data_IF_773807434456
#
_entry.id   IF_773807434456
#
_cell.length_a   1.000
_cell.length_b   1.000
_cell.length_c   1.000
_cell.angle_alpha   90.00
_cell.angle_beta   90.00
_cell.angle_gamma   90.00
#
_symmetry.space_group_name_H-M   'P 1'
#
loop_
_entity.id
_entity.type
_entity.pdbx_description
1 polymer ?
#
# COMPACT_ATOMS: atom_id res chain seq x y z
N UNK A 1 -3.53 -9.71 3.72
CA UNK A 1 -3.03 -9.05 3.88
C UNK A 1 -2.79 -8.80 5.23
N UNK A 2 -1.76 -7.78 5.49
CA UNK A 2 -2.19 -7.41 7.10
C UNK A 2 -1.72 -5.61 7.27
N UNK A 3 -2.49 -4.87 8.09
CA UNK A 3 -2.26 -3.87 8.52
C UNK A 3 -1.66 -3.63 9.74
N UNK A 4 -0.95 -2.78 9.70
CA UNK A 4 -0.19 -2.08 10.68
C UNK A 4 -0.87 -0.94 11.05
N UNK A 5 -1.10 -0.69 12.39
CA UNK A 5 -1.31 0.93 12.59
C UNK A 5 -0.98 1.23 13.91
N UNK A 6 -0.48 2.70 14.11
CA UNK A 6 0.49 3.09 15.19
C UNK A 6 0.56 4.35 14.93
N UNK A 7 1.21 5.14 16.06
CA UNK A 7 1.62 6.69 15.49
C UNK A 7 2.85 6.78 14.88
N UNK A 8 3.26 8.06 14.44
CA UNK A 8 4.31 7.98 13.71
C UNK A 8 5.82 7.73 14.20
N UNK A 9 6.93 6.69 13.78
CA UNK A 9 7.89 6.84 14.98
C UNK A 9 8.11 5.51 15.96
N UNK A 10 6.55 4.76 15.25
CA UNK A 10 6.61 3.51 16.44
C UNK A 10 7.46 2.27 15.80
N UNK A 11 7.93 2.59 14.85
CA UNK A 11 8.58 1.08 14.41
C UNK A 11 7.78 0.58 12.77
N UNK A 12 6.75 0.91 12.50
CA UNK A 12 5.93 0.09 11.68
C UNK A 12 6.92 -0.31 10.43
N UNK A 13 7.91 0.86 9.99
CA UNK A 13 9.01 0.51 8.46
C UNK A 13 10.02 -0.43 8.94
N UNK A 14 10.75 -0.50 10.23
CA UNK A 14 11.44 -1.37 10.74
C UNK A 14 10.80 -2.77 10.96
N UNK A 15 9.99 -2.82 11.38
CA UNK A 15 9.65 -4.06 11.17
C UNK A 15 9.22 -4.78 10.08
N UNK A 16 8.74 -3.67 9.17
CA UNK A 16 8.49 -4.60 7.71
C UNK A 16 10.16 -4.74 7.16
N UNK A 17 10.86 -4.28 7.31
CA UNK A 17 11.90 -4.40 6.92
C UNK A 17 12.89 -5.55 7.50
N UNK A 18 12.73 -5.82 8.70
CA UNK A 18 13.41 -6.77 9.58
C UNK A 18 12.87 -8.57 9.15
N UNK A 19 11.56 -8.42 8.47
CA UNK A 19 10.70 -9.57 8.10
C UNK A 19 11.08 -9.73 6.61
N UNK A 20 11.73 -8.75 5.75
CA UNK A 20 12.17 -9.17 4.75
C UNK A 20 13.73 -9.64 4.54
N UNK A 21 14.68 -9.24 5.59
CA UNK A 21 15.66 -9.77 5.80
C UNK A 21 15.67 -11.34 6.52
N UNK A 22 15.02 -11.55 7.41
CA UNK A 22 14.61 -13.08 7.76
C UNK A 22 14.48 -13.44 6.86
N UNK A 23 13.15 -13.42 5.87
CA UNK A 23 12.84 -14.43 5.07
C UNK A 23 13.55 -14.30 3.75
N UNK A 24 14.54 -13.60 3.33
CA UNK A 24 15.34 -13.38 2.16
C UNK A 24 13.65 -12.88 1.13
N UNK A 25 13.03 -12.29 1.16
CA UNK A 25 12.20 -12.16 0.50
C UNK A 25 12.24 -10.90 -0.65
N UNK A 26 11.31 -11.27 -2.10
CA UNK A 26 11.21 -9.70 -3.15
C UNK A 26 10.37 -8.93 -2.02
N UNK A 27 11.29 -7.17 -2.17
CA UNK A 27 10.69 -6.37 -1.33
C UNK A 27 10.12 -5.30 -2.07
N UNK A 28 8.83 -4.66 -2.04
CA UNK A 28 8.75 -3.43 -2.70
C UNK A 28 7.51 -2.59 -2.22
N UNK A 29 8.15 -1.39 -2.23
CA UNK A 29 7.14 -0.30 -0.99
C UNK A 29 6.85 0.76 -1.84
N UNK A 30 5.98 1.13 -1.46
CA UNK A 30 5.10 2.64 -2.00
C UNK A 30 4.58 3.56 -0.60
N UNK A 31 4.61 4.47 -0.76
CA UNK A 31 3.97 5.54 -0.20
C UNK A 31 2.56 5.88 -0.82
N UNK A 32 1.45 6.21 -0.35
CA UNK A 32 0.21 6.21 -1.15
C UNK A 32 0.19 8.47 -1.25
N UNK A 33 0.73 8.66 0.48
CA UNK A 33 0.60 9.84 0.06
C UNK A 33 1.25 10.33 -0.74
N UNK A 34 2.43 10.36 -0.97
CA UNK A 34 3.49 10.66 -1.82
C UNK A 34 2.87 10.38 -3.50
N UNK A 35 2.18 9.32 -3.57
CA UNK A 35 1.60 8.77 -4.74
C UNK A 35 0.54 9.86 -5.13
N UNK A 36 -0.14 9.93 -4.48
CA UNK A 36 -1.18 11.28 -4.57
C UNK A 36 -1.33 12.79 -4.73
N UNK A 37 0.20 13.18 -4.24
CA UNK A 37 0.94 14.46 -4.72
C UNK A 37 1.17 14.70 -5.87
N UNK A 38 1.49 13.77 -7.00
CA UNK A 38 1.94 13.46 -8.15
C UNK A 38 0.83 13.60 -8.91
N UNK A 39 1.23 13.83 -10.21
CA UNK A 39 -0.10 13.43 -11.72
C UNK A 39 -0.25 12.48 -11.73
N UNK A 40 -2.10 12.10 -11.83
CA UNK A 40 -2.48 10.57 -11.81
C UNK A 40 -2.61 9.52 -12.29
N UNK A 41 -2.00 10.38 -14.15
CA UNK A 41 -1.66 8.56 -14.28
C UNK A 41 -0.22 8.21 -14.44
N UNK A 42 0.54 8.91 -13.83
CA UNK A 42 1.74 8.47 -13.45
C UNK A 42 1.84 7.86 -12.48
N UNK A 43 0.84 8.39 -11.10
CA UNK A 43 0.75 7.34 -9.82
C UNK A 43 0.52 5.87 -10.29
N UNK A 44 -0.99 5.87 -10.58
CA UNK A 44 -1.69 4.75 -11.69
C UNK A 44 -0.81 4.13 -12.00
N UNK A 45 0.81 4.56 -12.90
CA UNK A 45 1.08 3.49 -14.18
C UNK A 45 2.39 3.01 -12.90
N UNK A 46 2.33 3.94 -11.71
CA UNK A 46 3.19 3.63 -11.21
C UNK A 46 3.23 2.21 -9.92
N UNK A 47 1.87 2.31 -9.43
CA UNK A 47 1.48 1.60 -8.47
C UNK A 47 1.42 0.31 -9.42
N UNK A 48 0.65 0.42 -10.83
CA UNK A 48 0.43 -0.80 -11.34
C UNK A 48 1.84 -1.72 -11.97
N UNK A 49 2.77 -0.89 -12.13
CA UNK A 49 4.32 -1.53 -12.47
C UNK A 49 4.44 -2.34 -11.01
N UNK A 50 4.37 -1.50 -10.18
CA UNK A 50 5.24 -2.38 -8.55
C UNK A 50 4.14 -3.64 -8.50
N UNK A 51 3.21 -3.72 -8.92
CA UNK A 51 2.54 -5.12 -8.67
C UNK A 51 3.44 -5.80 -9.12
N UNK A 52 2.98 -5.33 -11.24
CA UNK A 52 3.57 -6.40 -11.60
C UNK A 52 4.66 -7.06 -11.70
N UNK A 53 5.72 -6.42 -10.65
CA UNK A 53 6.80 -6.60 -10.63
C UNK A 53 7.04 -7.58 -9.33
N UNK A 54 6.26 -6.67 -8.44
CA UNK A 54 5.98 -7.97 -7.04
C UNK A 54 5.73 -9.26 -7.43
N UNK A 55 4.53 -9.29 -8.56
CA UNK A 55 4.02 -10.81 -9.17
C UNK A 55 4.97 -11.71 -9.58
N UNK A 56 6.07 -10.56 -10.88
CA UNK A 56 6.93 -11.53 -11.28
C UNK A 56 8.24 -11.77 -10.41
N UNK A 57 8.54 -11.09 -9.21
CA UNK A 57 9.40 -11.97 -8.40
C UNK A 57 8.86 -12.52 -7.23
N UNK A 58 7.88 -13.23 -7.03
CA UNK A 58 7.08 -13.61 -6.64
C UNK A 58 8.13 -15.18 -5.75
N UNK A 59 8.19 -15.22 -4.09
CA UNK A 59 7.46 -14.88 -3.35
C UNK A 59 8.38 -13.44 -3.40
N UNK A 60 6.81 -12.25 -2.64
CA UNK A 60 7.23 -10.69 -2.56
C UNK A 60 6.35 -10.48 -1.52
N UNK A 61 6.77 -9.49 -1.15
CA UNK A 61 5.89 -8.49 -0.25
C UNK A 61 5.64 -7.29 -0.60
N UNK A 62 4.15 -6.84 -0.36
CA UNK A 62 4.26 -5.34 -1.14
C UNK A 62 4.23 -4.56 0.08
N UNK A 63 4.76 -3.47 0.37
CA UNK A 63 4.38 -2.63 1.64
C UNK A 63 3.88 -1.21 1.04
N UNK A 64 2.73 -1.01 1.71
CA UNK A 64 1.93 0.28 1.04
C UNK A 64 2.08 0.99 2.70
N UNK A 65 2.97 2.27 2.60
CA UNK A 65 2.80 3.17 3.62
C UNK A 65 1.75 4.24 3.51
N UNK A 66 1.15 4.85 4.43
CA UNK A 66 0.63 6.32 4.76
C UNK A 66 -1.19 5.85 3.60
N UNK A 67 -1.09 4.52 3.84
CA UNK A 67 -2.60 4.12 3.30
C UNK A 67 -3.79 4.63 3.79
N UNK A 68 -3.74 5.47 4.72
CA UNK A 68 -5.05 6.48 5.41
C UNK A 68 -4.99 7.55 4.33
N UNK A 69 -3.67 7.87 3.49
CA UNK A 69 -3.96 9.40 2.48
C UNK A 69 -5.18 8.54 1.07
N UNK A 70 -5.54 7.47 1.22
CA UNK A 70 -6.71 7.42 0.18
C UNK A 70 -8.51 7.16 0.78
N UNK A 71 -8.39 7.73 1.94
CA UNK A 71 -9.41 7.46 3.17
C UNK A 71 -9.19 9.81 3.77
N UNK A 72 -9.44 10.98 2.48
CA UNK A 72 -9.40 12.16 3.19
C UNK A 72 -11.10 12.33 4.10
N UNK A 73 -10.77 13.04 4.99
CA UNK A 73 -11.96 13.06 5.90
C UNK A 73 -13.29 13.47 4.82
N UNK A 74 -14.42 13.69 5.36
CA UNK A 74 -15.78 13.20 4.38
C UNK A 74 -15.47 14.69 3.87
N UNK A 75 -15.32 15.83 4.24
CA UNK A 75 -15.77 17.22 3.74
C UNK A 75 -14.37 17.44 2.94
N UNK A 76 -13.70 16.71 2.40
CA UNK A 76 -12.51 16.86 1.54
C UNK A 76 -12.90 15.80 0.38
N UNK A 77 -13.75 15.64 -0.07
CA UNK A 77 -13.90 14.62 -1.05
C UNK A 77 -12.82 14.33 -2.29
N UNK A 78 -11.87 13.61 -2.72
CA UNK A 78 -11.01 13.69 -3.68
C UNK A 78 -10.84 12.69 -4.90
N UNK A 79 -11.19 13.19 -5.95
CA UNK A 79 -11.41 12.29 -6.96
C UNK A 79 -10.00 11.98 -7.11
N UNK A 80 -9.09 12.16 -7.11
CA UNK A 80 -7.64 11.35 -7.59
C UNK A 80 -7.53 10.09 -6.25
N UNK A 81 -7.61 10.75 -5.18
CA UNK A 81 -8.04 9.75 -4.20
C UNK A 81 -8.75 8.06 -4.55
N UNK A 82 -10.12 8.57 -4.97
CA UNK A 82 -10.74 7.47 -5.07
C UNK A 82 -10.43 6.61 -6.71
N UNK A 83 -9.93 7.54 -7.28
CA UNK A 83 -9.70 6.62 -8.16
C UNK A 83 -8.33 5.54 -8.50
N UNK A 84 -7.13 6.39 -7.47
CA UNK A 84 -6.11 5.29 -6.90
C UNK A 84 -6.86 4.06 -5.82
N UNK A 85 -7.62 4.28 -5.16
CA UNK A 85 -8.45 3.19 -4.44
C UNK A 85 -8.91 2.68 -5.20
N UNK A 86 -9.42 2.63 -6.30
CA UNK A 86 -10.19 1.86 -7.00
C UNK A 86 -9.48 0.70 -7.79
N UNK A 87 -8.37 1.26 -8.38
CA UNK A 87 -6.80 0.79 -8.58
C UNK A 87 -6.16 -0.12 -8.00
N UNK A 88 -6.53 -0.01 -6.54
CA UNK A 88 -5.43 -0.58 -5.60
C UNK A 88 -5.93 -1.83 -5.28
N UNK A 89 -7.48 -1.87 -5.61
CA UNK A 89 -8.57 -2.79 -4.90
C UNK A 89 -8.69 -3.76 -5.95
N UNK A 90 -8.32 -3.49 -7.49
CA UNK A 90 -8.65 -4.07 -8.69
C UNK A 90 -7.25 -4.74 -8.47
N UNK A 91 -5.90 -4.16 -8.39
CA UNK A 91 -4.67 -4.84 -7.99
C UNK A 91 -4.26 -5.78 -6.93
N UNK A 92 -5.16 -5.54 -6.15
CA UNK A 92 -5.15 -7.19 -5.43
C UNK A 92 -6.47 -8.00 -5.33
N UNK A 93 -7.01 -7.92 -6.51
CA UNK A 93 -7.85 -9.21 -6.76
C UNK A 93 -7.28 -9.78 -8.06
N UNK A 94 -6.08 -9.38 -8.70
CA UNK A 94 -5.66 -9.32 -9.48
C UNK A 94 -4.31 -10.41 -8.71
N UNK A 95 -3.94 -10.62 -7.61
CA UNK A 95 -2.78 -11.47 -6.98
C UNK A 95 -3.05 -12.62 -7.00
N UNK A 96 -2.67 -13.30 -7.18
CA UNK A 96 -2.46 -15.09 -7.29
C UNK A 96 -1.30 -15.15 -6.55
N UNK A 97 -1.17 -16.28 -5.42
CA UNK A 97 0.22 -16.70 -4.96
C UNK A 97 1.01 -16.37 -3.47
N UNK A 98 2.17 -16.07 -4.22
CA UNK A 98 3.19 -15.97 -3.16
C UNK A 98 3.39 -14.39 -2.80
N UNK A 99 2.73 -13.28 -3.24
CA UNK A 99 2.61 -12.05 -2.70
C UNK A 99 1.54 -11.47 -1.61
N UNK A 100 2.53 -11.05 -0.34
CA UNK A 100 1.57 -10.26 0.76
C UNK A 100 1.41 -8.71 0.56
N UNK A 101 0.88 -8.52 1.20
CA UNK A 101 0.52 -6.99 1.16
C UNK A 101 0.70 -6.49 2.37
N UNK A 102 1.38 -5.68 3.34
CA UNK A 102 1.25 -5.20 4.55
C UNK A 102 1.29 -3.40 3.83
N UNK A 103 -0.05 -3.19 4.91
CA UNK A 103 -0.27 -1.64 4.89
C UNK A 103 0.24 -0.94 5.99
N UNK A 104 0.41 -0.02 6.10
CA UNK A 104 0.41 1.01 7.34
C UNK A 104 -0.55 2.26 7.30
N UNK A 105 -0.45 2.73 8.52
CA UNK A 105 -1.27 3.64 9.02
C UNK A 105 -1.17 4.64 10.05
N UNK A 106 -1.52 5.70 9.89
CA UNK A 106 -1.54 6.25 11.43
C UNK A 106 -2.76 6.38 12.10
N UNK A 107 -4.04 6.02 11.05
CA UNK A 107 -5.28 6.10 11.91
C UNK A 107 -5.81 4.88 12.00
N UNK A 108 -6.24 4.52 13.24
CA UNK A 108 -6.61 3.49 13.39
C UNK A 108 -7.95 3.08 13.15
N UNK A 109 -9.35 4.37 12.99
CA UNK A 109 -10.29 4.18 12.05
C UNK A 109 -10.53 4.54 10.59
N UNK A 110 -9.42 3.69 10.16
CA UNK A 110 -8.94 3.57 8.23
C UNK A 110 -9.94 3.04 7.71
N UNK A 111 -11.01 2.07 8.97
CA UNK A 111 -11.60 0.84 8.19
C UNK A 111 -12.82 0.94 7.80
N UNK A 112 -13.20 0.78 6.40
CA UNK A 112 -14.20 -0.27 6.10
C UNK A 112 -13.28 -0.96 4.81
N UNK A 113 -11.97 -0.86 4.35
CA UNK A 113 -11.29 -1.68 3.33
C UNK A 113 -10.68 -2.83 3.68
N UNK A 114 -10.94 -3.25 4.85
CA UNK A 114 -9.98 -4.20 5.12
C UNK A 114 -10.57 -5.15 5.89
N UNK A 115 -11.71 -5.64 5.89
CA UNK A 115 -12.32 -7.07 6.18
C UNK A 115 -11.59 -7.90 5.75
#
# INVERSE_FOLDING_TARGET
GVLLFGPPGSGKTLLVRSLVRCYHTAFFAANIAALLSQYLGESEKRLARLFARARAAAPAIIFLDEIDALCPPRDQADANANRLCSLLLSLFDELIGHVIIIAATNRYRFFPFMK
#
